data_IF_998949196120
#
_entry.id   IF_998949196120
#
_cell.length_a   1.000
_cell.length_b   1.000
_cell.length_c   1.000
_cell.angle_alpha   90.00
_cell.angle_beta   90.00
_cell.angle_gamma   90.00
#
_symmetry.space_group_name_H-M   'P 1'
#
loop_
_entity.id
_entity.type
_entity.pdbx_description
1 polymer ?
#
# COMPACT_ATOMS: atom_id res chain seq x y z
N UNK A 1 -12.69 8.12 13.91
CA UNK A 1 -11.86 7.15 13.60
C UNK A 1 -11.92 5.92 12.84
N UNK A 2 -11.20 5.93 11.92
CA UNK A 2 -11.12 4.55 11.50
C UNK A 2 -10.30 3.33 11.96
N UNK A 3 -10.56 1.92 12.12
CA UNK A 3 -9.85 1.27 12.40
C UNK A 3 -9.90 -0.13 11.86
N UNK A 4 -8.76 -0.64 11.44
CA UNK A 4 -8.90 -1.81 10.70
C UNK A 4 -7.64 -2.92 11.35
N UNK A 5 -7.69 -4.05 11.08
CA UNK A 5 -6.75 -4.87 10.42
C UNK A 5 -6.35 -5.91 9.86
N UNK A 6 -5.11 -6.41 9.67
CA UNK A 6 -4.62 -7.19 8.48
C UNK A 6 -5.10 -8.35 9.40
N UNK A 7 -4.61 -9.95 8.64
CA UNK A 7 -4.79 -11.41 8.90
C UNK A 7 -4.18 -12.06 9.93
N UNK A 8 -3.29 -11.19 10.74
CA UNK A 8 -2.58 -12.00 11.74
C UNK A 8 -3.64 -12.22 13.30
N UNK A 9 -2.91 -13.28 13.74
CA UNK A 9 -3.69 -13.96 15.09
C UNK A 9 -4.10 -13.46 16.36
N UNK A 10 -2.97 -12.32 16.31
CA UNK A 10 -3.02 -11.20 17.14
C UNK A 10 -4.38 -9.58 16.89
N UNK A 11 -4.57 -9.77 15.94
CA UNK A 11 -5.32 -8.46 15.33
C UNK A 11 -6.56 -8.49 15.86
N UNK A 12 -7.71 -9.92 16.31
CA UNK A 12 -8.83 -9.23 16.61
C UNK A 12 -8.81 -8.64 18.09
N UNK A 13 -7.97 -9.53 18.71
CA UNK A 13 -7.51 -8.95 20.66
C UNK A 13 -6.74 -8.04 20.58
N UNK A 14 -5.77 -7.57 19.82
CA UNK A 14 -5.54 -6.03 19.62
C UNK A 14 -6.75 -5.26 19.52
N UNK A 15 -7.45 -4.79 18.11
CA UNK A 15 -8.23 -4.41 17.37
C UNK A 15 -9.58 -3.96 18.74
N UNK A 16 -9.90 -5.12 19.61
CA UNK A 16 -10.93 -4.64 20.66
C UNK A 16 -10.42 -3.73 21.78
N UNK A 17 -9.06 -4.06 22.09
CA UNK A 17 -8.58 -3.27 22.85
C UNK A 17 -8.14 -1.85 22.47
N UNK A 18 -8.10 -1.76 20.67
CA UNK A 18 -7.99 0.00 20.73
C UNK A 18 -9.46 0.33 20.29
N UNK A 19 -10.27 -0.12 20.33
CA UNK A 19 -12.15 -0.03 20.11
C UNK A 19 -12.26 0.50 21.34
N UNK A 20 -12.03 -0.44 22.29
CA UNK A 20 -12.57 0.12 23.60
C UNK A 20 -12.06 1.48 24.07
N UNK A 21 -10.35 1.10 23.80
CA UNK A 21 -9.66 2.42 24.59
C UNK A 21 -10.33 4.30 23.36
N UNK A 22 -10.71 4.07 22.54
CA UNK A 22 -10.76 4.95 21.82
C UNK A 22 -12.23 5.70 21.94
N UNK A 23 -13.10 4.86 21.93
CA UNK A 23 -14.45 4.46 22.53
C UNK A 23 -14.57 5.73 23.90
N UNK A 24 -13.26 5.50 24.76
CA UNK A 24 -13.59 5.62 26.36
C UNK A 24 -12.84 6.96 26.22
N UNK A 25 -12.60 7.23 25.25
CA UNK A 25 -12.64 9.01 25.08
C UNK A 25 -13.49 10.06 24.64
N UNK A 26 -14.13 9.21 24.22
CA UNK A 26 -15.55 10.31 23.54
C UNK A 26 -15.52 10.16 22.13
N UNK A 27 -14.48 9.49 21.32
CA UNK A 27 -14.13 9.60 19.91
C UNK A 27 -14.86 8.41 19.48
N UNK A 28 -15.63 8.47 18.55
CA UNK A 28 -16.39 7.70 17.68
C UNK A 28 -15.42 6.82 16.30
N UNK A 29 -15.92 5.24 16.74
CA UNK A 29 -14.95 4.22 15.58
C UNK A 29 -16.06 3.95 14.50
N UNK A 30 -15.06 4.12 13.50
CA UNK A 30 -15.13 3.15 12.29
C UNK A 30 -14.95 2.21 11.97
N UNK A 31 -15.39 0.63 12.71
CA UNK A 31 -14.93 -0.25 12.63
C UNK A 31 -15.44 -1.05 11.22
N UNK A 32 -14.16 -1.13 10.12
CA UNK A 32 -14.11 -1.48 8.37
C UNK A 32 -13.42 -3.09 8.91
N UNK A 33 -13.26 -3.80 10.20
CA UNK A 33 -13.30 -5.46 10.01
C UNK A 33 -11.50 -5.42 8.98
N UNK A 34 -11.39 -6.61 8.85
CA UNK A 34 -9.63 -7.24 8.51
C UNK A 34 -9.64 -6.71 6.82
N UNK A 35 -8.88 -6.13 6.51
CA UNK A 35 -8.82 -4.89 5.43
C UNK A 35 -7.26 -4.70 4.95
N UNK A 36 -6.90 -4.75 3.87
CA UNK A 36 -6.03 -3.59 3.10
C UNK A 36 -5.47 -2.45 3.82
N UNK A 37 -4.45 -2.36 4.49
CA UNK A 37 -3.83 -1.05 4.91
C UNK A 37 -4.37 0.29 3.69
N UNK A 38 -4.27 -0.11 2.20
CA UNK A 38 -4.70 1.03 0.98
C UNK A 38 -6.24 1.19 1.61
N UNK A 39 -7.12 0.40 1.63
CA UNK A 39 -8.54 0.43 1.81
C UNK A 39 -8.82 1.09 3.57
N UNK A 40 -7.91 0.49 4.51
CA UNK A 40 -8.01 1.61 5.51
C UNK A 40 -8.08 2.91 5.30
N UNK A 41 -6.92 3.81 4.26
CA UNK A 41 -6.32 4.97 4.31
C UNK A 41 -7.29 5.44 3.28
N UNK A 42 -8.31 4.81 2.61
CA UNK A 42 -9.31 5.86 1.29
C UNK A 42 -10.64 5.50 2.46
N UNK A 43 -10.82 4.75 3.23
CA UNK A 43 -11.80 4.78 4.17
C UNK A 43 -11.76 5.91 5.14
N UNK A 44 -10.20 6.51 5.76
CA UNK A 44 -10.07 7.45 6.63
C UNK A 44 -10.71 8.92 5.96
N UNK A 45 -9.61 8.83 4.88
CA UNK A 45 -9.68 9.99 4.17
C UNK A 45 -11.22 10.52 3.36
N UNK A 46 -11.82 9.41 3.06
CA UNK A 46 -13.09 9.49 2.65
C UNK A 46 -14.45 9.66 3.96
N UNK A 47 -14.35 9.45 5.44
CA UNK A 47 -15.27 8.98 6.08
C UNK A 47 -15.05 9.65 7.58
N UNK A 48 -13.52 9.86 7.77
CA UNK A 48 -13.26 9.73 8.86
C UNK A 48 -11.90 11.34 9.00
N UNK A 49 -11.98 12.40 7.88
CA UNK A 49 -11.36 13.57 8.06
C UNK A 49 -9.68 13.04 8.44
N UNK A 50 -8.97 11.87 7.66
CA UNK A 50 -7.92 11.33 7.41
C UNK A 50 -7.26 10.99 8.90
N UNK A 51 -8.42 10.38 9.42
CA UNK A 51 -8.19 9.59 11.11
C UNK A 51 -8.27 8.07 11.12
N UNK A 52 -6.87 7.20 11.25
CA UNK A 52 -7.37 5.84 11.33
C UNK A 52 -5.93 5.37 12.09
N UNK A 53 -6.69 3.89 12.70
CA UNK A 53 -5.33 2.79 13.17
C UNK A 53 -5.64 1.65 12.03
N UNK A 54 -4.57 1.15 11.85
CA UNK A 54 -4.37 -0.33 11.00
C UNK A 54 -3.09 -0.77 12.17
N UNK A 55 -3.91 -1.89 12.33
CA UNK A 55 -3.32 -2.99 13.51
C UNK A 55 -2.61 -4.17 12.66
N UNK A 56 -1.71 -3.89 12.59
CA UNK A 56 -0.54 -4.87 11.13
C UNK A 56 0.68 -5.22 11.80
N UNK A 57 1.45 -6.18 11.07
CA UNK A 57 2.96 -6.35 11.49
C UNK A 57 3.27 -6.28 9.91
N UNK A 58 3.06 -5.97 8.67
CA UNK A 58 3.30 -6.22 7.67
C UNK A 58 3.47 -7.03 7.37
N UNK A 59 5.35 -6.62 6.79
CA UNK A 59 5.77 -7.93 6.77
C UNK A 59 6.73 -8.49 7.60
N UNK A 60 6.67 -8.46 8.67
CA UNK A 60 7.13 -8.95 9.83
C UNK A 60 6.45 -10.51 10.20
N UNK A 61 7.33 -11.44 11.25
CA UNK A 61 7.32 -12.49 11.36
C UNK A 61 5.53 -13.12 11.73
N UNK A 62 4.51 -13.97 11.94
CA UNK A 62 3.67 -13.81 12.26
C UNK A 62 3.69 -13.37 14.20
N UNK A 63 4.07 -13.93 14.94
CA UNK A 63 4.39 -13.41 15.92
C UNK A 63 4.39 -11.96 16.34
N UNK A 64 4.98 -10.67 15.33
CA UNK A 64 4.96 -9.65 15.33
C UNK A 64 3.53 -8.69 14.96
N UNK A 65 3.35 -7.90 15.67
CA UNK A 65 2.50 -7.16 15.30
C UNK A 65 2.37 -5.44 16.02
N UNK A 66 2.01 -4.74 15.11
CA UNK A 66 2.03 -3.07 15.44
C UNK A 66 0.98 -1.92 14.77
N UNK A 67 0.95 -0.92 15.36
CA UNK A 67 0.18 0.08 14.47
C UNK A 67 0.50 1.16 14.25
N UNK A 68 -0.10 1.36 12.88
CA UNK A 68 -0.32 2.21 11.68
C UNK A 68 -1.06 3.56 12.47
N UNK A 69 -0.76 4.79 12.73
CA UNK A 69 -1.64 5.77 13.48
C UNK A 69 -1.65 6.58 12.37
N UNK A 70 -2.80 7.33 12.09
CA UNK A 70 -2.84 8.64 11.02
C UNK A 70 -4.06 9.91 11.77
N UNK A 71 -3.79 10.61 12.40
CA UNK A 71 -4.47 11.97 12.64
C UNK A 71 -4.24 13.15 11.41
N UNK A 72 -6.13 12.99 10.89
CA UNK A 72 -5.71 14.68 10.17
C UNK A 72 -5.19 14.52 8.77
N UNK A 73 -4.66 12.82 8.78
CA UNK A 73 -4.00 12.95 7.23
C UNK A 73 -2.80 12.74 7.71
N UNK A 74 -2.38 13.05 8.09
CA UNK A 74 -0.83 13.21 9.00
C UNK A 74 -0.37 11.66 9.47
N UNK A 75 0.54 10.67 9.08
CA UNK A 75 1.35 9.54 9.45
C UNK A 75 2.04 9.56 10.73
N UNK A 76 1.82 9.51 11.89
CA UNK A 76 2.12 9.80 12.93
C UNK A 76 3.52 8.68 13.20
N UNK A 77 4.62 9.42 13.78
CA UNK A 77 6.09 8.71 13.45
C UNK A 77 6.82 9.71 14.33
N UNK A 78 8.49 9.05 14.82
CA UNK A 78 8.97 9.57 15.55
C UNK A 78 8.73 10.26 16.90
N UNK A 79 8.67 11.14 17.06
CA UNK A 79 7.97 12.03 18.36
C UNK A 79 6.90 12.39 19.14
N UNK A 80 6.23 12.04 17.39
CA UNK A 80 4.64 11.58 17.42
C UNK A 80 4.28 10.72 18.47
N UNK A 81 4.52 9.57 17.72
CA UNK A 81 4.67 8.19 18.81
C UNK A 81 5.33 7.85 20.06
N UNK A 82 6.35 8.70 20.32
CA UNK A 82 6.86 8.79 21.79
C UNK A 82 6.10 9.76 22.56
N UNK A 83 5.68 10.75 22.15
CA UNK A 83 4.15 11.71 22.81
C UNK A 83 3.35 10.85 23.36
N UNK A 84 2.52 9.89 22.34
CA UNK A 84 1.76 9.28 22.71
C UNK A 84 1.87 8.47 24.03
N UNK A 85 2.88 7.50 23.62
CA UNK A 85 3.53 6.94 24.81
C UNK A 85 3.71 7.93 26.25
N UNK A 86 4.20 9.22 26.01
CA UNK A 86 4.47 9.74 27.44
C UNK A 86 2.99 10.08 28.01
N UNK A 87 1.91 10.62 27.29
CA UNK A 87 0.95 10.83 27.58
C UNK A 87 -0.11 9.33 27.87
N UNK A 88 -0.10 8.28 27.80
CA UNK A 88 -0.70 7.13 28.46
C UNK A 88 0.18 6.94 29.66
N UNK A 89 1.39 6.94 29.62
CA UNK A 89 1.61 6.81 31.05
C UNK A 89 1.94 7.81 32.17
N UNK A 90 1.37 8.81 31.81
CA UNK A 90 1.21 9.94 32.67
C UNK A 90 -0.67 10.36 33.45
N UNK A 91 -1.03 9.06 32.35
CA UNK A 91 -2.74 9.17 32.56
C UNK A 91 -3.31 10.30 32.06
N UNK A 92 -2.57 11.26 31.45
CA UNK A 92 -3.15 12.48 30.19
C UNK A 92 -4.09 11.87 29.23
N UNK A 93 -5.00 11.35 29.60
CA UNK A 93 -6.41 10.63 28.92
C UNK A 93 -7.66 11.60 29.17
N UNK A 94 -8.24 11.77 27.87
CA UNK A 94 -9.48 12.32 27.79
C UNK A 94 -10.46 11.38 28.27
N UNK A 95 -12.01 11.26 28.86
CA UNK A 95 -13.01 10.71 29.21
C UNK A 95 -13.89 10.97 28.25
N UNK A 96 -14.92 10.07 27.47
CA UNK A 96 -15.89 10.65 27.02
C UNK A 96 -16.79 8.93 26.78
N UNK A 97 -17.87 9.17 25.79
CA UNK A 97 -18.47 7.85 25.69
C UNK A 97 -18.64 8.20 24.02
N UNK A 98 -17.91 7.19 23.02
CA UNK A 98 -17.80 7.41 21.41
C UNK A 98 -18.68 6.25 21.29
N UNK A 99 -19.44 6.32 19.76
CA UNK A 99 -20.30 5.60 19.57
C UNK A 99 -19.24 4.41 18.21
N UNK A 100 -19.97 3.29 18.40
CA UNK A 100 -18.89 2.19 17.44
C UNK A 100 -20.18 1.92 16.01
N UNK A 101 -19.33 2.15 14.64
CA UNK A 101 -20.40 1.37 13.53
C UNK A 101 -19.36 0.72 12.86
N UNK A 102 -20.37 -0.43 12.15
CA UNK A 102 -19.20 -1.47 11.47
C UNK A 102 -19.78 -1.20 9.62
N UNK A 103 -19.04 -1.21 8.94
CA UNK A 103 -18.79 -1.10 7.82
C UNK A 103 -18.12 -1.60 6.33
N UNK A 104 -18.68 -2.29 5.73
CA UNK A 104 -17.86 -3.28 4.82
C UNK A 104 -17.48 -1.89 3.62
N UNK A 105 -16.49 -1.41 3.77
CA UNK A 105 -16.11 -0.72 2.76
C UNK A 105 -15.52 -0.62 1.28
N UNK A 106 -15.01 -2.39 0.98
CA UNK A 106 -13.82 -2.92 0.09
C UNK A 106 -14.49 -2.40 -1.49
N UNK A 107 -16.07 -2.86 -1.36
CA UNK A 107 -16.80 -2.63 -3.04
C UNK A 107 -16.25 -0.97 -3.05
N UNK A 108 -16.77 -0.29 -2.35
CA UNK A 108 -16.63 1.54 -2.67
C UNK A 108 -15.09 1.39 -2.89
N UNK A 109 -13.98 1.16 -2.40
CA UNK A 109 -12.58 1.26 -2.67
C UNK A 109 -12.41 0.57 -4.22
N UNK A 110 -13.19 -0.48 -4.43
CA UNK A 110 -12.97 -1.16 -5.80
C UNK A 110 -13.30 -0.14 -6.95
N UNK A 111 -14.61 0.33 -6.23
CA UNK A 111 -15.58 1.23 -6.84
C UNK A 111 -14.20 2.56 -7.44
N UNK A 112 -14.07 3.45 -6.17
CA UNK A 112 -13.02 4.24 -6.60
C UNK A 112 -11.88 3.66 -7.37
N UNK A 113 -11.33 2.73 -7.16
CA UNK A 113 -10.37 2.23 -8.18
C UNK A 113 -10.69 2.44 -10.09
N UNK A 114 -11.70 1.54 -9.82
CA UNK A 114 -12.72 1.26 -11.26
C UNK A 114 -13.05 2.67 -12.20
N UNK A 115 -13.17 3.28 -11.23
CA UNK A 115 -13.75 4.67 -11.72
C UNK A 115 -12.46 5.36 -12.73
N UNK A 116 -11.19 5.12 -11.71
CA UNK A 116 -10.14 5.75 -12.56
C UNK A 116 -9.05 5.58 -13.59
N UNK A 117 -9.83 4.07 -13.93
CA UNK A 117 -8.86 2.93 -14.72
C UNK A 117 -9.47 2.38 -15.50
N UNK A 118 -8.70 2.62 -16.88
CA UNK A 118 -9.52 1.49 -18.27
C UNK A 118 -7.94 0.81 -18.41
N UNK A 119 -8.02 -0.12 -18.74
CA UNK A 119 -6.97 -1.14 -19.24
C UNK A 119 -7.42 -1.79 -20.51
N UNK A 120 -6.60 -0.78 -21.56
CA UNK A 120 -7.05 -1.16 -22.71
C UNK A 120 -6.83 -2.27 -23.96
N UNK A 121 -5.91 -2.75 -22.80
CA UNK A 121 -5.63 -5.09 -23.62
C UNK A 121 -6.17 -5.62 -22.93
N UNK A 122 -6.48 -6.75 -22.92
CA UNK A 122 -6.59 -7.96 -22.17
C UNK A 122 -5.44 -8.35 -21.67
N UNK A 123 -4.85 -8.92 -20.15
CA UNK A 123 -4.25 -9.00 -19.85
C UNK A 123 -4.31 -9.99 -18.79
N UNK A 124 -3.64 -11.24 -18.89
CA UNK A 124 -3.20 -11.98 -17.42
C UNK A 124 -2.48 -11.97 -16.96
N UNK A 125 -2.82 -12.00 -15.17
CA UNK A 125 -1.83 -11.72 -14.12
C UNK A 125 -2.22 -12.58 -13.71
N UNK A 126 -1.13 -13.18 -12.84
CA UNK A 126 -0.61 -14.26 -11.76
C UNK A 126 -0.71 -13.07 -10.35
N UNK A 127 -1.47 -12.82 -9.00
CA UNK A 127 -1.39 -12.77 -8.24
C UNK A 127 -0.92 -13.29 -6.79
N UNK A 128 0.01 -12.98 -5.81
CA UNK A 128 0.60 -13.70 -4.92
C UNK A 128 0.37 -12.98 -3.47
N UNK A 129 -0.51 -13.31 -3.00
CA UNK A 129 -1.10 -12.40 -1.78
C UNK A 129 -0.34 -12.92 -0.75
N UNK A 130 0.47 -14.04 -0.47
CA UNK A 130 1.24 -14.59 0.16
C UNK A 130 0.72 -14.87 1.74
N UNK A 131 -0.44 -15.57 1.72
CA UNK A 131 -1.72 -15.17 2.68
C UNK A 131 -1.47 -14.35 3.35
N UNK A 132 -1.69 -13.15 3.19
CA UNK A 132 -1.87 -11.74 3.27
C UNK A 132 -3.21 -11.04 3.38
N UNK A 133 -3.43 -10.28 3.99
CA UNK A 133 -4.95 -9.33 3.66
C UNK A 133 -5.29 -8.84 2.44
N UNK A 134 -4.28 -9.03 1.85
CA UNK A 134 -4.34 -8.68 -0.01
C UNK A 134 -5.46 -10.00 -0.67
N UNK A 135 -5.65 -10.66 0.26
CA UNK A 135 -6.37 -11.67 -0.67
C UNK A 135 -8.12 -11.70 -0.23
N UNK A 136 -8.25 -10.46 0.31
CA UNK A 136 -9.62 -10.35 0.57
C UNK A 136 -10.68 -9.59 -0.46
N UNK A 137 -9.28 -8.74 -0.80
CA UNK A 137 -9.92 -7.87 -2.26
C UNK A 137 -9.22 -7.69 -3.71
N UNK A 138 -7.72 -7.92 -3.28
CA UNK A 138 -7.02 -7.71 -4.39
C UNK A 138 -6.89 -8.46 -6.12
N UNK A 139 -7.85 -9.69 -6.18
CA UNK A 139 -8.43 -10.59 -7.45
C UNK A 139 -9.45 -9.70 -8.00
N UNK A 140 -10.30 -9.39 -6.99
CA UNK A 140 -11.51 -8.55 -7.17
C UNK A 140 -11.31 -6.98 -7.87
N UNK A 141 -10.43 -6.53 -7.31
CA UNK A 141 -9.80 -5.54 -7.79
C UNK A 141 -9.15 -5.16 -9.11
N UNK A 142 -8.55 -6.34 -9.42
CA UNK A 142 -8.41 -6.14 -10.84
C UNK A 142 -9.36 -6.47 -11.54
N UNK A 143 -10.06 -7.38 -11.18
CA UNK A 143 -11.27 -8.32 -12.61
C UNK A 143 -11.74 -6.83 -12.78
N UNK A 144 -12.21 -6.27 -11.61
CA UNK A 144 -12.79 -4.92 -11.80
C UNK A 144 -12.65 -4.10 -12.95
N UNK A 145 -10.97 -4.47 -13.59
CA UNK A 145 -10.87 -3.33 -14.68
C UNK A 145 -10.48 -4.62 -16.02
N UNK A 146 -11.42 -5.66 -15.59
CA UNK A 146 -11.10 -6.30 -16.95
C UNK A 146 -10.25 -7.25 -17.34
N UNK A 147 -9.18 -7.62 -16.12
CA UNK A 147 -8.06 -8.73 -16.17
C UNK A 147 -8.69 -9.77 -15.58
N UNK A 148 -7.63 -10.88 -16.57
CA UNK A 148 -8.01 -12.31 -16.35
C UNK A 148 -7.01 -12.15 -14.78
N UNK A 149 -7.77 -12.66 -13.60
CA UNK A 149 -6.16 -12.87 -12.89
C UNK A 149 -6.62 -14.11 -12.06
N UNK A 150 -5.32 -14.97 -11.63
CA UNK A 150 -5.03 -16.05 -11.26
C UNK A 150 -4.12 -15.42 -10.30
N UNK A 151 -5.29 -16.13 -8.67
CA UNK A 151 -4.45 -15.69 -7.43
C UNK A 151 -4.06 -16.70 -6.75
N UNK A 152 -2.73 -16.44 -6.30
CA UNK A 152 -2.08 -17.37 -5.32
C UNK A 152 -2.08 -17.07 -4.27
N UNK A 153 -2.44 -17.90 -2.79
CA UNK A 153 -2.32 -17.70 -1.74
C UNK A 153 -2.95 -16.47 -1.27
N UNK A 154 -4.22 -16.72 -1.46
CA UNK A 154 -5.28 -15.53 -1.17
C UNK A 154 -6.34 -16.03 -0.08
N UNK A 155 -6.06 -16.88 0.23
CA UNK A 155 -6.26 -17.60 1.43
C UNK A 155 -5.82 -16.81 2.57
N UNK A 156 -6.59 -15.80 3.47
CA UNK A 156 -5.80 -14.98 4.58
C UNK A 156 -5.22 -16.02 5.61
N UNK A 157 -4.35 -16.43 5.66
CA UNK A 157 -3.58 -17.29 7.17
C UNK A 157 -2.39 -16.19 7.62
N UNK A 158 -2.99 -15.48 8.55
CA UNK A 158 -1.29 -14.86 9.86
C UNK A 158 -0.46 -15.97 10.33
N UNK A 159 -0.46 -17.42 9.73
CA UNK A 159 0.78 -17.70 10.05
C UNK A 159 1.54 -18.09 8.95
N UNK A 160 1.28 -17.49 7.54
CA UNK A 160 1.87 -17.45 6.09
C UNK A 160 2.56 -18.69 6.20
N UNK A 161 2.09 -20.30 5.50
CA UNK A 161 1.80 -21.03 5.28
C UNK A 161 2.92 -21.56 4.25
N UNK A 162 2.85 -20.65 3.44
CA UNK A 162 3.82 -20.95 1.56
C UNK A 162 4.85 -20.32 1.62
N UNK A 163 5.15 -19.52 1.62
CA UNK A 163 6.48 -18.43 2.16
C UNK A 163 6.16 -17.21 2.78
N UNK A 164 7.55 -16.60 3.42
CA UNK A 164 6.92 -15.04 4.12
C UNK A 164 6.51 -13.83 3.05
N UNK A 165 5.65 -13.02 3.55
CA UNK A 165 5.14 -12.64 2.41
C UNK A 165 6.08 -10.88 2.85
N UNK A 166 7.05 -10.71 2.04
CA UNK A 166 7.63 -9.81 1.86
C UNK A 166 8.15 -9.94 0.39
N UNK A 167 7.58 -9.18 -0.61
CA UNK A 167 7.86 -8.97 -2.09
C UNK A 167 9.18 -8.23 -2.22
N UNK A 168 10.13 -7.95 -1.67
CA UNK A 168 11.48 -7.18 -1.70
C UNK A 168 12.59 -8.05 -1.49
N UNK A 169 12.32 -9.60 -0.88
CA UNK A 169 12.95 -10.42 -1.19
C UNK A 169 12.74 -11.73 -2.30
N UNK A 170 13.30 -11.92 -3.36
CA UNK A 170 13.52 -12.26 -4.51
C UNK A 170 13.19 -13.71 -3.90
N UNK A 171 14.14 -14.26 -2.82
CA UNK A 171 13.29 -15.72 -2.30
C UNK A 171 12.24 -16.42 -2.59
N UNK A 172 11.22 -14.62 -2.05
CA UNK A 172 9.65 -14.98 -1.80
C UNK A 172 8.97 -14.97 -2.90
N UNK A 173 9.58 -14.70 -4.40
CA UNK A 173 8.94 -14.61 -5.52
C UNK A 173 9.03 -16.02 -6.23
N UNK A 174 9.90 -16.80 -5.86
CA UNK A 174 9.88 -17.82 -6.56
C UNK A 174 8.33 -18.67 -7.31
N UNK A 175 7.71 -18.67 -6.54
CA UNK A 175 6.27 -19.47 -6.69
C UNK A 175 5.57 -18.73 -7.62
N UNK A 176 5.70 -17.40 -7.69
CA UNK A 176 4.85 -16.46 -8.29
C UNK A 176 5.78 -16.75 -10.18
N UNK A 177 7.23 -16.58 -9.49
CA UNK A 177 7.97 -16.88 -11.14
C UNK A 177 7.66 -17.99 -12.29
N UNK A 178 7.63 -19.15 -10.98
CA UNK A 178 6.95 -20.30 -11.76
C UNK A 178 5.84 -20.61 -12.03
N UNK A 179 4.64 -19.61 -11.78
CA UNK A 179 3.39 -19.82 -12.17
C UNK A 179 3.11 -18.81 -13.20
N UNK A 180 3.67 -17.60 -13.17
CA UNK A 180 4.02 -16.54 -14.01
C UNK A 180 4.59 -17.32 -15.91
N UNK A 181 5.36 -18.40 -15.56
CA UNK A 181 5.30 -19.46 -16.71
C UNK A 181 4.77 -19.68 -17.32
N UNK A 182 4.38 -20.70 -16.07
CA UNK A 182 3.53 -22.55 -16.26
C UNK A 182 2.39 -21.32 -16.82
N UNK A 183 1.72 -20.33 -16.75
CA UNK A 183 0.28 -20.32 -17.13
C UNK A 183 0.42 -19.15 -18.04
N UNK A 184 1.86 -18.39 -19.00
CA UNK A 184 1.94 -17.72 -19.80
C UNK A 184 0.98 -16.69 -19.48
N UNK A 185 1.34 -16.14 -18.41
CA UNK A 185 0.95 -15.18 -17.63
C UNK A 185 1.70 -13.39 -18.06
N UNK A 186 0.92 -12.39 -18.44
CA UNK A 186 1.56 -11.22 -18.93
C UNK A 186 2.45 -10.61 -17.77
N UNK A 187 2.06 -10.89 -16.57
CA UNK A 187 3.10 -10.50 -15.82
C UNK A 187 2.68 -11.03 -14.41
N UNK A 188 3.32 -11.40 -12.89
CA UNK A 188 2.83 -11.28 -12.40
C UNK A 188 3.54 -9.92 -10.47
N UNK A 189 2.35 -10.13 -10.10
CA UNK A 189 2.12 -8.97 -8.97
C UNK A 189 2.05 -9.90 -7.57
N UNK A 190 3.09 -9.39 -6.64
CA UNK A 190 2.98 -9.90 -5.34
C UNK A 190 3.05 -8.86 -4.35
N UNK A 191 2.11 -8.90 -3.46
CA UNK A 191 1.57 -8.00 -2.10
C UNK A 191 2.13 -8.85 -0.64
N UNK A 192 2.78 -7.60 0.11
CA UNK A 192 2.97 -7.72 1.29
C UNK A 192 2.02 -8.23 1.89
N UNK A 193 2.54 -8.11 3.69
CA UNK A 193 1.01 -9.08 4.50
C UNK A 193 -0.12 -7.86 4.82
N UNK A 194 0.11 -6.94 4.65
CA UNK A 194 -1.20 -5.70 4.89
C UNK A 194 -0.95 -5.12 3.52
N UNK A 195 -0.86 -5.58 1.97
CA UNK A 195 -0.95 -5.03 0.66
C UNK A 195 -0.55 -3.88 0.34
N UNK A 196 0.09 -2.70 1.51
CA UNK A 196 0.86 -1.68 0.75
C UNK A 196 2.23 -1.64 0.15
N UNK A 197 2.74 -2.97 0.23
CA UNK A 197 3.44 -3.25 -1.41
C UNK A 197 3.47 -4.07 -2.49
N UNK A 198 4.45 -3.59 -3.78
CA UNK A 198 3.91 -4.06 -4.62
C UNK A 198 5.74 -4.74 -5.12
N UNK A 199 5.74 -5.91 -5.58
CA UNK A 199 6.42 -6.34 -6.43
C UNK A 199 6.36 -7.01 -7.80
N UNK A 200 7.12 -6.89 -8.48
CA UNK A 200 6.20 -6.92 -10.09
C UNK A 200 8.03 -8.31 -11.07
N UNK A 201 6.85 -9.46 -11.39
CA UNK A 201 7.45 -10.24 -12.15
C UNK A 201 6.88 -10.20 -13.39
N UNK A 202 8.34 -10.14 -14.62
CA UNK A 202 7.63 -10.17 -16.20
C UNK A 202 7.46 -11.67 -16.93
N UNK A 203 6.42 -11.87 -17.61
CA UNK A 203 6.14 -12.77 -18.01
C UNK A 203 7.56 -13.90 -18.53
N UNK A 204 8.78 -13.13 -18.99
CA UNK A 204 9.73 -13.95 -18.51
C UNK A 204 10.48 -14.91 -17.33
N UNK A 205 9.56 -14.10 -16.18
CA UNK A 205 9.86 -14.58 -15.06
C UNK A 205 10.70 -13.22 -14.67
N UNK A 206 11.51 -12.32 -14.89
CA UNK A 206 12.59 -11.51 -14.84
C UNK A 206 11.52 -10.73 -13.06
N UNK A 207 12.18 -10.51 -11.70
CA UNK A 207 12.04 -9.65 -11.09
C UNK A 207 12.21 -8.05 -11.59
N UNK A 208 11.11 -6.96 -11.67
CA UNK A 208 11.54 -6.17 -11.97
C UNK A 208 11.65 -4.80 -10.62
N UNK A 209 12.73 -4.64 -9.93
CA UNK A 209 12.97 -3.93 -8.59
C UNK A 209 12.27 -2.41 -9.01
N UNK A 210 11.63 -2.20 -7.40
CA UNK A 210 11.10 -1.04 -7.10
C UNK A 210 11.28 -0.14 -7.65
N UNK A 211 12.58 0.32 -7.70
CA UNK A 211 13.52 1.48 -8.53
C UNK A 211 13.76 1.51 -9.97
N UNK A 212 13.08 0.43 -10.36
CA UNK A 212 13.01 0.76 -11.84
C UNK A 212 11.27 0.75 -12.21
N UNK A 213 10.79 -0.09 -11.29
CA UNK A 213 8.85 0.15 -11.22
C UNK A 213 8.75 2.08 -11.19
N UNK A 214 9.84 2.53 -10.12
CA UNK A 214 9.76 3.95 -10.09
C UNK A 214 9.78 4.91 -11.19
N UNK A 215 10.85 4.39 -11.84
CA UNK A 215 11.01 5.39 -13.31
C UNK A 215 10.45 5.56 -14.30
N UNK A 216 9.08 3.97 -14.53
CA UNK A 216 7.94 4.05 -15.16
C UNK A 216 7.01 4.92 -14.74
N UNK A 217 7.04 5.03 -13.84
CA UNK A 217 5.65 5.72 -12.59
C UNK A 217 6.10 6.99 -12.65
N UNK A 218 7.20 7.62 -12.79
CA UNK A 218 7.74 8.73 -12.50
C UNK A 218 7.56 9.51 -14.03
N UNK A 219 7.37 8.99 -15.17
CA UNK A 219 8.04 8.96 -16.52
C UNK A 219 6.25 9.99 -16.35
N UNK A 220 5.79 8.63 -16.44
CA UNK A 220 3.38 9.03 -16.21
C UNK A 220 3.32 9.82 -15.63
N UNK A 221 3.55 10.30 -14.43
CA UNK A 221 3.24 11.41 -13.95
C UNK A 221 4.08 12.53 -14.06
N UNK A 222 5.10 12.56 -14.54
CA UNK A 222 5.92 13.57 -14.99
C UNK A 222 5.29 14.19 -16.49
N UNK A 223 4.81 13.25 -17.16
CA UNK A 223 3.74 14.07 -18.54
C UNK A 223 2.58 14.32 -18.01
N UNK A 224 1.75 13.72 -17.12
CA UNK A 224 0.52 15.13 -16.58
C UNK A 224 1.03 15.93 -15.44
N UNK A 225 2.05 16.14 -14.83
CA UNK A 225 2.54 17.14 -13.84
C UNK A 225 3.89 17.67 -14.34
N UNK A 226 4.54 18.00 -15.50
CA UNK A 226 5.21 18.78 -16.16
C UNK A 226 6.06 19.36 -14.96
N UNK A 227 7.58 19.22 -14.69
CA UNK A 227 8.06 19.98 -14.05
C UNK A 227 8.89 19.48 -12.14
N UNK A 228 7.18 18.89 -11.82
CA UNK A 228 7.06 18.01 -10.63
C UNK A 228 8.19 17.57 -9.93
N UNK A 229 8.65 17.69 -8.37
CA UNK A 229 8.91 16.98 -7.50
C UNK A 229 9.13 15.48 -7.83
N UNK A 230 9.95 14.35 -7.55
CA UNK A 230 9.82 13.36 -7.42
C UNK A 230 10.55 12.75 -6.11
N UNK A 231 10.03 12.42 -5.13
CA UNK A 231 10.75 11.98 -3.90
C UNK A 231 11.34 10.17 -4.19
N UNK A 232 12.06 9.94 -3.62
CA UNK A 232 12.47 8.36 -3.70
C UNK A 232 13.58 8.32 -2.51
N UNK A 233 14.29 6.84 -2.03
CA UNK A 233 14.82 6.68 -1.03
C UNK A 233 16.39 6.94 -1.54
N UNK A 234 16.95 6.67 -0.65
CA UNK A 234 18.26 6.49 -0.36
C UNK A 234 19.07 5.31 -1.29
N UNK A 235 17.94 4.65 -1.23
CA UNK A 235 18.81 2.53 -1.35
C UNK A 235 18.08 2.74 -3.12
N UNK A 236 17.19 3.51 -3.92
CA UNK A 236 17.30 3.63 -5.12
C UNK A 236 18.36 3.83 -6.04
N UNK A 237 18.47 3.35 -7.39
CA UNK A 237 19.73 3.28 -7.79
C UNK A 237 19.65 4.93 -8.31
N UNK A 238 20.99 5.07 -8.73
CA UNK A 238 21.36 6.22 -9.48
C UNK A 238 21.31 6.89 -10.37
N UNK A 239 20.42 5.75 -11.46
CA UNK A 239 20.02 5.90 -12.57
C UNK A 239 18.61 6.58 -12.38
N UNK A 240 17.67 6.29 -11.60
CA UNK A 240 16.64 7.27 -11.68
C UNK A 240 16.61 8.40 -11.07
N UNK A 241 16.98 9.37 -10.71
CA UNK A 241 17.06 10.49 -10.45
C UNK A 241 17.80 11.24 -11.91
N UNK A 242 18.59 10.59 -13.01
CA UNK A 242 18.82 11.06 -13.87
C UNK A 242 17.45 11.18 -15.05
N UNK A 243 16.40 9.96 -14.73
CA UNK A 243 15.53 9.71 -15.59
C UNK A 243 14.83 10.58 -15.72
N UNK A 244 14.13 10.89 -14.57
CA UNK A 244 13.58 12.05 -13.68
C UNK A 244 14.39 12.99 -14.50
N UNK A 245 15.21 13.89 -14.42
CA UNK A 245 15.65 14.92 -14.63
C UNK A 245 15.74 15.16 -16.23
N UNK A 246 16.07 14.19 -16.83
CA UNK A 246 15.89 13.92 -18.06
C UNK A 246 14.44 14.11 -18.63
N UNK A 247 13.38 13.29 -18.03
CA UNK A 247 12.40 13.81 -18.15
C UNK A 247 11.55 15.55 -17.79
N UNK A 248 12.71 16.09 -17.41
CA UNK A 248 12.11 17.52 -16.92
C UNK A 248 11.88 17.89 -15.16
N UNK A 249 11.73 16.62 -14.66
CA UNK A 249 11.10 16.56 -13.49
C UNK A 249 12.39 16.88 -12.48
N UNK A 250 11.65 16.92 -11.16
CA UNK A 250 12.97 17.46 -9.87
C UNK A 250 12.94 16.20 -9.06
N UNK A 251 14.49 15.99 -9.30
CA UNK A 251 14.64 14.53 -8.00
C UNK A 251 15.02 14.99 -6.72
N UNK A 252 14.12 14.42 -5.63
CA UNK A 252 14.73 14.86 -4.58
C UNK A 252 15.02 13.10 -4.10
N UNK A 253 16.48 13.21 -2.93
CA UNK A 253 16.50 12.09 -2.44
C UNK A 253 16.05 12.25 -0.77
N UNK A 254 15.83 11.22 -0.07
CA UNK A 254 15.23 11.28 1.29
C UNK A 254 15.24 10.07 1.92
N UNK A 255 14.87 10.21 3.25
CA UNK A 255 15.16 8.88 4.32
C UNK A 255 14.70 7.73 3.76
N UNK A 256 14.42 6.86 4.05
CA UNK A 256 13.84 5.77 3.78
C UNK A 256 12.65 5.71 4.95
N UNK A 257 11.82 5.09 4.71
CA UNK A 257 10.13 4.81 6.14
C UNK A 257 9.26 5.65 5.61
N UNK A 258 8.09 5.03 5.67
CA UNK A 258 6.95 4.93 4.76
C UNK A 258 6.36 6.71 5.66
N UNK A 259 6.03 6.23 6.37
CA UNK A 259 6.02 8.24 7.30
C UNK A 259 6.62 9.20 7.16
N UNK A 260 7.33 8.95 6.80
CA UNK A 260 8.48 10.23 6.94
C UNK A 260 8.43 10.87 5.50
N UNK A 261 8.41 9.54 4.49
CA UNK A 261 8.11 10.01 3.01
C UNK A 261 6.79 10.48 2.43
N UNK A 262 5.71 10.03 3.54
CA UNK A 262 4.60 11.16 3.60
C UNK A 262 4.48 12.40 3.66
N UNK A 263 5.09 12.37 4.91
CA UNK A 263 5.28 13.81 5.71
C UNK A 263 6.38 14.74 4.40
N UNK A 264 7.11 14.45 4.15
CA UNK A 264 7.75 14.52 3.41
C UNK A 264 7.03 15.35 1.48
N UNK A 265 6.67 14.43 1.15
CA UNK A 265 5.73 14.51 0.31
C UNK A 265 4.85 15.81 -0.04
N UNK A 266 4.02 15.62 1.39
CA UNK A 266 3.26 16.58 1.67
C UNK A 266 3.93 18.33 1.70
N UNK A 267 5.56 18.11 2.45
CA UNK A 267 6.21 19.48 2.61
C UNK A 267 6.55 20.24 1.75
N UNK A 268 6.88 19.63 0.18
CA UNK A 268 7.45 19.54 -0.51
C UNK A 268 6.69 19.67 -1.89
N UNK A 269 5.12 19.47 -1.84
CA UNK A 269 4.69 19.45 -2.76
C UNK A 269 4.22 18.22 -4.13
N UNK A 270 5.19 17.23 -3.64
CA UNK A 270 5.59 16.34 -4.69
C UNK A 270 4.19 15.07 -4.39
N UNK A 271 3.86 15.15 -5.91
CA UNK A 271 2.52 14.31 -6.54
C UNK A 271 3.23 13.00 -6.46
N UNK A 272 4.22 12.44 -6.44
CA UNK A 272 4.81 10.97 -6.66
C UNK A 272 5.91 10.54 -5.93
N UNK A 273 5.68 10.05 -5.22
CA UNK A 273 7.33 9.06 -4.03
C UNK A 273 7.36 7.77 -4.47
N UNK A 274 8.39 7.00 -4.05
CA UNK A 274 8.90 6.06 -3.75
C UNK A 274 9.60 5.01 -2.77
N UNK A 275 9.74 4.04 -2.81
CA UNK A 275 10.99 3.88 -1.97
C UNK A 275 11.52 2.13 -2.81
N UNK A 276 12.58 1.63 -2.39
CA UNK A 276 13.21 0.77 -2.95
C UNK A 276 12.24 -0.52 -2.23
N UNK A 277 11.69 -0.79 -1.06
CA UNK A 277 11.11 -1.69 -0.69
C UNK A 277 10.15 -1.72 -0.84
N UNK A 278 9.25 -1.35 -2.54
CA UNK A 278 8.22 -1.43 -2.82
C UNK A 278 6.89 -0.28 -2.37
N UNK A 279 6.93 0.54 -1.67
CA UNK A 279 6.46 1.49 -1.13
C UNK A 279 5.97 2.40 -2.37
N UNK A 280 4.73 2.45 -2.80
CA UNK A 280 4.73 4.12 -3.95
C UNK A 280 3.72 4.89 -3.16
N UNK A 281 3.63 6.28 -3.84
CA UNK A 281 2.52 7.20 -3.18
C UNK A 281 2.65 8.01 -4.56
N UNK A 282 1.18 7.76 -4.33
CA UNK A 282 0.79 9.13 -5.32
C UNK A 282 -0.20 9.74 -4.95
N UNK A 283 -0.06 11.10 -4.86
CA UNK A 283 -0.66 11.98 -4.38
C UNK A 283 -1.63 13.39 -5.45
N UNK A 284 -1.62 13.52 -6.84
CA UNK A 284 -2.56 13.57 -7.66
C UNK A 284 -3.62 12.91 -7.79
N UNK A 285 -3.52 11.60 -7.86
CA UNK A 285 -4.46 10.52 -8.26
C UNK A 285 -5.35 10.06 -7.13
N UNK A 286 -4.42 9.72 -5.95
CA UNK A 286 -4.55 8.98 -4.85
C UNK A 286 -4.69 10.23 -3.77
N UNK A 287 -4.56 9.97 -2.58
CA UNK A 287 -4.60 10.45 -0.71
C UNK A 287 -3.18 11.12 -0.30
N UNK A 288 -1.91 10.26 -1.29
CA UNK A 288 -0.63 10.66 -0.79
C UNK A 288 -0.08 9.62 -0.29
N UNK A 289 -0.41 8.21 0.11
CA UNK A 289 -0.57 7.19 1.04
C UNK A 289 0.08 5.64 -0.08
N UNK A 290 0.62 5.04 0.49
CA UNK A 290 1.38 3.88 0.31
C UNK A 290 0.17 2.72 0.01
N UNK A 291 -0.13 2.66 -1.19
CA UNK A 291 -1.26 1.91 -1.58
C UNK A 291 -1.03 0.33 -2.53
N UNK A 292 -0.61 -1.10 -2.13
CA UNK A 292 -0.07 -1.72 -3.57
C UNK A 292 -1.46 -1.93 -4.12
N UNK A 293 -2.34 -1.74 -3.87
CA UNK A 293 -3.41 -2.30 -4.97
C UNK A 293 -3.55 -1.60 -5.52
N UNK A 294 -3.80 0.17 -5.17
CA UNK A 294 -4.20 1.29 -6.31
C UNK A 294 -2.66 1.42 -7.05
N UNK A 295 -1.51 0.75 -7.24
CA UNK A 295 -0.80 0.78 -8.20
C UNK A 295 -1.34 0.54 -9.17
N UNK A 296 -2.05 -0.53 -9.02
CA UNK A 296 -2.57 -1.00 -10.45
C UNK A 296 -3.24 0.08 -11.55
N UNK A 297 -3.77 0.88 -10.87
CA UNK A 297 -4.28 2.05 -11.11
C UNK A 297 -3.42 3.39 -12.13
N UNK A 298 -2.26 3.11 -12.37
CA UNK A 298 -1.16 4.10 -12.66
C UNK A 298 -0.63 3.83 -13.72
N UNK A 299 -0.37 2.47 -13.93
CA UNK A 299 -0.03 1.55 -14.94
C UNK A 299 -0.69 1.67 -16.05
N UNK A 300 -1.31 2.53 -16.39
CA UNK A 300 -1.87 3.05 -18.17
C UNK A 300 -0.48 3.09 -18.54
N UNK A 301 -0.37 2.11 -19.66
CA UNK A 301 0.88 2.56 -20.65
C UNK A 301 0.35 3.36 -21.60
N UNK A 302 0.27 4.73 -21.45
CA UNK A 302 0.05 6.02 -22.95
C UNK A 302 0.77 5.76 -23.60
N UNK A 303 1.95 4.90 -23.51
CA UNK A 303 3.65 4.21 -24.57
C UNK A 303 3.62 3.14 -23.85
N UNK A 304 3.47 2.56 -25.46
CA UNK A 304 3.90 0.87 -25.19
C UNK A 304 5.26 0.58 -24.57
N UNK A 305 4.56 0.37 -23.54
CA UNK A 305 6.09 -0.52 -22.84
C UNK A 305 7.05 -1.53 -23.60
N UNK A 306 8.25 -1.18 -24.12
CA UNK A 306 8.84 -1.85 -25.27
C UNK A 306 9.23 -3.24 -24.43
N UNK A 307 8.65 -4.37 -24.28
CA UNK A 307 9.07 -5.05 -23.66
C UNK A 307 9.78 -5.80 -25.06
N UNK A 308 10.98 -5.26 -25.28
CA UNK A 308 11.92 -6.24 -26.16
C UNK A 308 12.05 -7.94 -25.61
N UNK A 309 11.31 -8.11 -26.94
CA UNK A 309 11.38 -9.77 -26.81
C UNK A 309 12.88 -10.18 -26.91
#
# INVERSE_FOLDING_TARGET
MVIARDGRLSGPYLMDGVIEGVLSTGCDVLDIGAVPTGVLYYAAFEKAAGSAIMITGSHNPPDYNGFKVMVGGDTLHGEAITGLYNRITAGDLKSGEGQLRRENVIQDYIDRISSDITVEKPMRIVIDCGNGIGGVCAADTLRSLGVEVLPMFDEVDGTFPNHHPDPSEPENLQDLIDSVRMMDADLGLAFDGDADRLGVVTLAGNIIFPDRIMMLLALDVLDRVPGATILYDVKCTGHLPKVISEAGGNPVMYKTGHSLMKSKMKEVGSPFAGEMSGHFFFGERWYGVDDGLSLIHISEPTRPILVSR
#
